data_IF_172849848803
#
_entry.id   IF_172849848803
#
_cell.length_a   1.000
_cell.length_b   1.000
_cell.length_c   1.000
_cell.angle_alpha   90.00
_cell.angle_beta   90.00
_cell.angle_gamma   90.00
#
_symmetry.space_group_name_H-M   'P 1'
#
loop_
_entity.id
_entity.type
_entity.pdbx_description
1 polymer ?
#
# COMPACT_ATOMS: atom_id res chain seq x y z
N UNK A 1 26.75 21.25 52.81
CA UNK A 1 25.69 19.94 52.15
C UNK A 1 25.01 20.63 51.36
N UNK A 2 24.06 21.59 51.14
CA UNK A 2 23.20 22.43 50.08
C UNK A 2 23.36 23.24 49.38
N UNK A 3 24.55 23.65 49.05
CA UNK A 3 24.91 23.96 48.40
C UNK A 3 25.37 23.91 47.20
N UNK A 4 25.64 22.49 46.98
CA UNK A 4 25.68 21.99 45.66
C UNK A 4 24.88 21.09 44.93
N UNK A 5 24.03 21.25 45.98
CA UNK A 5 22.53 20.43 45.72
C UNK A 5 21.84 22.14 44.35
N UNK A 6 22.43 23.01 44.63
CA UNK A 6 21.27 24.55 44.32
C UNK A 6 22.04 24.40 42.64
N UNK A 7 23.33 24.51 42.98
CA UNK A 7 24.42 24.11 41.75
C UNK A 7 24.11 23.21 40.75
N UNK A 8 24.04 22.34 41.28
CA UNK A 8 23.45 21.10 40.68
C UNK A 8 21.98 21.53 39.56
N UNK A 9 20.93 21.76 40.09
CA UNK A 9 19.73 21.81 39.76
C UNK A 9 19.78 23.61 38.59
N UNK A 10 20.15 24.20 38.90
CA UNK A 10 20.90 25.32 37.99
C UNK A 10 21.55 25.03 36.69
N UNK A 11 22.48 23.86 36.86
CA UNK A 11 22.68 23.16 35.84
C UNK A 11 22.25 22.20 34.98
N UNK A 12 21.68 21.67 35.86
CA UNK A 12 20.03 20.98 35.10
C UNK A 12 19.05 21.95 34.07
N UNK A 13 18.95 22.98 35.00
CA UNK A 13 17.95 23.79 34.09
C UNK A 13 18.62 24.42 33.01
N UNK A 14 19.92 25.09 32.82
CA UNK A 14 20.81 25.41 32.12
C UNK A 14 20.97 24.27 30.73
N UNK A 15 21.33 23.09 30.87
CA UNK A 15 21.42 21.99 29.93
C UNK A 15 20.06 21.75 29.28
N UNK A 16 18.72 22.32 29.74
CA UNK A 16 17.68 21.52 29.41
C UNK A 16 16.91 23.25 27.92
N UNK A 17 17.51 23.81 28.90
CA UNK A 17 17.10 25.29 28.05
C UNK A 17 18.01 25.24 26.94
N UNK A 18 19.29 25.04 26.83
CA UNK A 18 20.25 24.70 26.01
C UNK A 18 20.39 23.82 24.79
N UNK A 19 19.27 22.79 24.92
CA UNK A 19 18.70 21.72 24.00
C UNK A 19 17.63 22.01 23.19
N UNK A 20 17.05 23.39 22.96
CA UNK A 20 16.33 23.82 21.85
C UNK A 20 16.70 25.28 21.46
N UNK A 21 18.35 25.65 22.00
CA UNK A 21 18.69 26.92 21.59
C UNK A 21 20.04 26.56 20.42
N UNK A 22 19.84 24.93 19.85
CA UNK A 22 20.76 24.60 18.99
C UNK A 22 20.06 25.01 17.55
N UNK A 23 20.32 26.26 16.45
CA UNK A 23 20.13 26.62 15.43
C UNK A 23 20.44 25.04 14.47
N UNK A 24 18.58 23.99 14.11
CA UNK A 24 18.39 23.45 13.84
C UNK A 24 18.85 23.39 12.32
N UNK A 25 19.83 22.48 11.62
CA UNK A 25 20.54 22.99 10.43
C UNK A 25 19.79 23.18 9.34
N UNK A 26 20.12 24.66 8.97
CA UNK A 26 18.83 25.45 7.99
C UNK A 26 19.76 24.73 6.44
N UNK A 27 18.98 23.63 6.10
CA UNK A 27 19.23 23.70 4.98
C UNK A 27 18.96 21.70 4.50
N UNK A 28 17.53 21.58 4.97
CA UNK A 28 17.44 19.86 5.18
C UNK A 28 15.68 20.43 4.84
N UNK A 29 15.50 20.12 3.64
CA UNK A 29 13.72 20.20 3.54
C UNK A 29 12.97 19.36 4.22
N UNK A 30 12.59 20.04 5.85
CA UNK A 30 11.56 18.84 6.13
C UNK A 30 10.33 18.34 5.49
N UNK A 31 10.49 18.74 4.07
CA UNK A 31 9.04 18.61 3.15
C UNK A 31 9.40 17.60 2.18
N UNK A 32 10.65 17.15 2.04
CA UNK A 32 11.10 16.19 1.19
C UNK A 32 11.20 14.61 1.64
N UNK A 33 11.78 14.71 3.33
CA UNK A 33 11.68 13.13 3.90
C UNK A 33 10.01 12.92 4.29
N UNK A 34 9.51 12.71 3.98
CA UNK A 34 7.86 13.07 4.29
C UNK A 34 7.38 11.95 2.93
N UNK A 35 7.94 12.82 1.35
CA UNK A 35 7.24 12.44 -0.12
C UNK A 35 8.15 10.75 0.00
N UNK A 36 9.65 10.85 0.78
CA UNK A 36 9.81 9.08 -0.09
C UNK A 36 9.00 8.07 0.97
N UNK A 37 8.33 8.85 2.21
CA UNK A 37 7.84 7.61 2.50
C UNK A 37 6.24 7.00 2.03
N UNK A 38 5.85 7.92 1.35
CA UNK A 38 4.22 7.44 1.09
C UNK A 38 4.47 7.11 -1.24
N UNK A 39 3.94 6.33 -1.41
CA UNK A 39 3.80 5.48 -3.23
C UNK A 39 2.83 5.44 -3.52
N UNK A 40 2.74 6.11 -4.37
CA UNK A 40 1.32 6.15 -4.99
C UNK A 40 0.96 4.53 -6.10
N UNK A 41 0.18 4.10 -5.81
CA UNK A 41 -0.26 2.78 -6.53
C UNK A 41 -1.70 2.81 -7.26
N UNK A 42 -2.23 2.09 -7.66
CA UNK A 42 -3.30 1.69 -8.30
C UNK A 42 -3.63 0.03 -7.85
N UNK A 43 -5.48 -0.14 -7.24
CA UNK A 43 -5.70 -1.32 -7.28
C UNK A 43 -6.93 -1.78 -8.34
N UNK A 44 -7.16 -2.57 -9.30
CA UNK A 44 -7.65 -2.60 -10.70
C UNK A 44 -8.77 -4.09 -10.47
N UNK A 45 -9.85 -4.28 -10.47
CA UNK A 45 -10.73 -5.17 -10.46
C UNK A 45 -11.54 -4.86 -11.78
N UNK A 46 -11.72 -5.88 -12.42
CA UNK A 46 -12.41 -6.51 -13.71
C UNK A 46 -13.37 -7.20 -14.22
N UNK A 47 -14.59 -6.97 -13.94
CA UNK A 47 -15.45 -8.09 -14.24
C UNK A 47 -16.21 -7.47 -16.21
N UNK A 48 -16.99 -8.79 -16.71
CA UNK A 48 -17.51 -8.25 -17.73
C UNK A 48 -18.12 -6.98 -17.83
N UNK A 49 -19.32 -6.96 -16.86
CA UNK A 49 -20.05 -5.90 -17.01
C UNK A 49 -19.41 -4.84 -15.98
N UNK A 50 -18.24 -4.12 -15.14
CA UNK A 50 -17.76 -3.79 -14.86
C UNK A 50 -16.17 -3.52 -14.87
N UNK A 51 -15.79 -2.70 -14.66
CA UNK A 51 -14.18 -2.24 -14.27
C UNK A 51 -14.22 -1.55 -13.42
N UNK A 52 -13.06 -1.14 -12.86
CA UNK A 52 -12.51 -0.26 -11.90
C UNK A 52 -11.66 -0.18 -11.29
N UNK A 53 -10.68 1.00 -11.27
CA UNK A 53 -9.08 1.38 -11.04
C UNK A 53 -9.32 2.31 -9.88
N UNK A 54 -8.71 2.14 -9.40
CA UNK A 54 -8.83 3.14 -7.67
C UNK A 54 -7.21 3.33 -7.38
N UNK A 55 -6.74 4.77 -7.59
CA UNK A 55 -5.69 5.28 -7.32
C UNK A 55 -5.72 5.59 -5.38
N UNK A 56 -4.82 4.82 -4.52
CA UNK A 56 -4.29 5.10 -3.81
C UNK A 56 -2.88 5.81 -2.97
N UNK A 57 -2.86 6.99 -2.24
CA UNK A 57 -1.17 7.08 -1.67
C UNK A 57 -1.01 6.23 -0.64
N UNK A 58 -0.43 5.15 -0.56
CA UNK A 58 0.09 4.07 0.42
C UNK A 58 1.56 4.50 1.25
N UNK A 59 1.77 3.66 2.16
CA UNK A 59 3.32 4.14 2.76
C UNK A 59 4.10 3.28 2.00
N UNK A 60 5.60 3.50 1.79
CA UNK A 60 6.33 2.90 0.90
C UNK A 60 6.93 1.58 1.52
N UNK A 61 6.10 0.90 2.43
CA UNK A 61 6.34 -0.62 2.70
C UNK A 61 4.87 -0.77 2.77
N UNK A 62 4.04 -0.60 2.14
CA UNK A 62 2.80 -1.24 2.03
C UNK A 62 2.72 -2.60 1.15
N UNK A 63 2.00 -3.68 1.64
CA UNK A 63 2.22 -4.96 0.77
C UNK A 63 0.68 -4.48 -0.03
N UNK A 64 0.70 -5.49 -1.28
CA UNK A 64 -0.34 -5.94 -2.11
C UNK A 64 -1.89 -5.80 -1.27
N UNK A 65 -1.77 -7.05 0.21
CA UNK A 65 -3.09 -7.00 0.72
C UNK A 65 -3.22 -5.49 1.13
N UNK A 66 -2.79 -5.15 1.79
CA UNK A 66 -3.04 -3.88 2.43
C UNK A 66 -3.54 -3.15 1.51
N UNK A 67 -2.83 -2.69 0.71
CA UNK A 67 -3.20 -1.63 -0.47
C UNK A 67 -5.05 -2.08 -0.97
N UNK A 68 -5.32 -3.37 -1.02
CA UNK A 68 -6.04 -3.78 -1.77
C UNK A 68 -7.35 -3.41 -0.48
N UNK A 69 -7.33 -3.81 0.89
CA UNK A 69 -8.18 -3.23 2.29
C UNK A 69 -8.17 -1.90 1.81
N UNK A 70 -7.41 -0.98 2.14
CA UNK A 70 -7.26 0.34 2.15
C UNK A 70 -8.17 1.17 1.03
N UNK A 71 -7.79 0.42 -0.59
CA UNK A 71 -8.70 0.44 -1.85
C UNK A 71 -10.27 0.12 -1.47
N UNK A 72 -10.59 -0.43 -0.67
CA UNK A 72 -11.95 -0.22 -0.51
C UNK A 72 -13.17 -1.36 -1.74
N UNK A 73 -11.70 -2.17 -2.08
CA UNK A 73 -12.72 -2.34 -3.48
C UNK A 73 -13.14 -3.74 -3.35
N UNK A 74 -13.13 -4.51 -2.07
CA UNK A 74 -13.91 -5.58 -1.76
C UNK A 74 -15.25 -5.36 -0.97
N UNK A 75 -15.51 -3.94 -0.97
CA UNK A 75 -16.85 -3.29 -0.96
C UNK A 75 -17.57 -3.12 -1.74
N UNK A 76 -16.62 -2.70 -2.85
CA UNK A 76 -17.67 -2.70 -4.28
C UNK A 76 -17.70 -3.49 -4.91
N UNK A 77 -17.01 -4.59 -4.91
CA UNK A 77 -17.16 -6.11 -5.43
C UNK A 77 -17.00 -7.40 -4.04
N UNK A 78 -18.22 -7.88 -3.21
CA UNK A 78 -18.33 -8.34 -2.61
C UNK A 78 -17.94 -9.91 -2.47
N UNK A 79 -17.44 -10.48 -4.15
CA UNK A 79 -17.47 -11.57 -4.54
C UNK A 79 -15.60 -11.69 -4.66
N UNK A 80 -14.97 -10.95 -4.19
CA UNK A 80 -13.42 -10.70 -4.28
C UNK A 80 -12.79 -11.37 -2.76
N UNK A 81 -12.31 -12.50 -2.99
CA UNK A 81 -11.85 -13.63 -1.70
C UNK A 81 -10.72 -13.51 -2.30
N UNK A 82 -9.53 -13.04 -1.70
CA UNK A 82 -8.20 -13.00 -1.58
C UNK A 82 -7.46 -14.11 -0.74
N UNK A 83 -7.82 -15.06 -0.51
CA UNK A 83 -7.47 -16.70 -0.40
C UNK A 83 -7.67 -17.73 -1.80
N UNK A 84 -8.79 -16.66 -2.86
CA UNK A 84 -8.76 -18.03 -3.61
C UNK A 84 -8.18 -16.92 -5.11
N UNK A 85 -8.41 -16.06 -5.22
CA UNK A 85 -8.35 -14.92 -6.17
C UNK A 85 -6.75 -14.66 -6.58
N UNK A 86 -6.03 -14.94 -7.99
CA UNK A 86 -4.85 -14.34 -7.48
C UNK A 86 -5.19 -13.02 -8.17
N UNK A 87 -3.49 -12.89 -7.36
CA UNK A 87 -2.99 -11.41 -7.24
C UNK A 87 -2.05 -10.66 -8.31
N UNK A 88 -1.40 -9.74 -8.86
CA UNK A 88 -0.71 -9.69 -9.79
C UNK A 88 -0.02 -8.01 -9.98
N UNK A 89 0.95 -7.65 -10.25
CA UNK A 89 1.40 -6.63 -9.84
C UNK A 89 1.80 -6.21 -11.42
N UNK A 90 1.41 -5.03 -12.79
CA UNK A 90 1.74 -5.51 -13.65
C UNK A 90 1.72 -6.57 -14.36
N UNK A 91 0.45 -6.97 -14.50
CA UNK A 91 0.20 -8.71 -15.18
C UNK A 91 1.38 -9.81 -14.64
N UNK A 92 1.73 -9.34 -13.81
CA UNK A 92 3.03 -10.71 -12.81
C UNK A 92 2.30 -11.11 -12.08
N UNK A 93 1.76 -12.22 -11.20
CA UNK A 93 1.34 -12.75 -10.14
C UNK A 93 2.61 -12.94 -9.00
N UNK A 94 1.96 -12.35 -7.72
CA UNK A 94 2.35 -12.17 -6.95
C UNK A 94 1.96 -12.35 -5.64
N UNK A 95 2.78 -12.20 -4.35
CA UNK A 95 2.56 -12.80 -3.24
C UNK A 95 1.36 -11.10 -2.42
N UNK A 96 0.42 -11.93 -2.05
CA UNK A 96 -0.14 -10.89 -1.13
C UNK A 96 0.61 -10.29 0.06
N UNK A 97 1.31 -10.58 0.09
CA UNK A 97 2.40 -10.12 1.28
C UNK A 97 4.34 -9.21 0.95
N UNK A 98 3.57 -9.29 -1.11
CA UNK A 98 5.27 -8.37 -1.71
C UNK A 98 4.68 -6.69 -1.53
N UNK A 99 5.69 -5.85 -0.85
CA UNK A 99 5.81 -4.92 -0.64
C UNK A 99 5.52 -3.90 -2.27
N UNK A 100 4.37 -3.15 -2.08
CA UNK A 100 4.43 -2.00 -3.21
C UNK A 100 5.23 -0.90 -3.26
N UNK A 101 5.58 -0.86 -4.58
CA UNK A 101 7.08 0.42 -4.94
C UNK A 101 5.64 1.65 -5.67
N UNK A 102 6.67 2.44 -6.00
CA UNK A 102 5.68 3.96 -7.15
C UNK A 102 5.18 3.29 -8.15
N UNK A 103 4.29 4.03 -8.48
CA UNK A 103 3.35 3.32 -9.72
C UNK A 103 3.04 2.01 -10.11
N UNK A 104 3.12 1.47 -8.91
CA UNK A 104 2.32 -0.11 -9.31
C UNK A 104 0.92 -0.12 -9.08
N UNK A 105 0.40 -0.88 -10.13
CA UNK A 105 -0.71 -1.35 -10.67
C UNK A 105 -0.96 -2.70 -9.79
N UNK A 106 -2.02 -2.81 -8.82
CA UNK A 106 -2.10 -4.33 -8.15
C UNK A 106 -3.28 -5.14 -8.88
N UNK A 107 -3.64 -5.74 -9.70
CA UNK A 107 -4.23 -6.15 -10.18
C UNK A 107 -5.13 -7.82 -9.62
N UNK A 108 -6.50 -7.61 -9.24
CA UNK A 108 -7.37 -9.00 -8.71
C UNK A 108 -7.70 -9.70 -9.61
N UNK A 109 -7.05 -10.90 -10.48
CA UNK A 109 -7.49 -11.90 -11.19
C UNK A 109 -8.96 -12.28 -10.62
N UNK A 110 -10.17 -12.56 -11.37
CA UNK A 110 -11.13 -13.47 -11.18
C UNK A 110 -10.71 -15.08 -11.71
N UNK A 111 -11.44 -16.00 -10.49
CA UNK A 111 -11.02 -17.10 -10.75
C UNK A 111 -12.10 -18.00 -11.90
N UNK A 112 -11.31 -19.03 -12.43
CA UNK A 112 -12.26 -19.31 -13.82
C UNK A 112 -12.17 -20.83 -13.22
N UNK A 113 -13.85 -20.92 -12.86
CA UNK A 113 -14.73 -21.81 -12.35
C UNK A 113 -14.71 -22.94 -13.71
N UNK A 114 -14.12 -22.77 -14.97
CA UNK A 114 -14.77 -24.01 -16.04
C UNK A 114 -13.03 -23.56 -16.65
N UNK A 115 -12.63 -24.81 -16.73
CA UNK A 115 -11.51 -25.14 -17.71
C UNK A 115 -11.11 -24.81 -18.92
N UNK A 116 -10.60 -24.05 -19.33
CA UNK A 116 -10.39 -23.07 -20.47
C UNK A 116 -10.71 -24.12 -21.75
N UNK A 117 -10.07 -25.16 -21.58
CA UNK A 117 -11.04 -26.09 -22.56
C UNK A 117 -11.78 -26.88 -23.02
N UNK A 118 -12.48 -26.64 -21.85
CA UNK A 118 -13.95 -27.37 -21.15
C UNK A 118 -14.94 -26.30 -21.97
N UNK A 119 -14.63 -24.78 -21.85
CA UNK A 119 -15.60 -24.08 -22.20
C UNK A 119 -15.25 -23.44 -23.58
N UNK A 120 -14.15 -23.82 -24.58
CA UNK A 120 -13.83 -23.74 -25.72
C UNK A 120 -14.52 -25.05 -26.56
N UNK A 121 -14.67 -26.35 -25.50
CA UNK A 121 -15.70 -27.03 -26.21
C UNK A 121 -16.85 -27.14 -26.15
N UNK A 122 -17.72 -26.46 -25.59
CA UNK A 122 -18.54 -26.04 -25.10
C UNK A 122 -19.12 -25.08 -26.30
N UNK A 123 -18.49 -24.16 -26.26
CA UNK A 123 -18.64 -22.98 -27.87
C UNK A 123 -19.05 -23.19 -28.86
N UNK A 124 -18.15 -24.28 -29.19
CA UNK A 124 -18.03 -24.99 -30.61
C UNK A 124 -19.44 -26.05 -30.60
N UNK A 125 -19.70 -26.18 -29.93
CA UNK A 125 -21.18 -27.11 -29.88
C UNK A 125 -22.26 -26.22 -29.93
N UNK A 126 -21.87 -25.10 -29.81
CA UNK A 126 -22.99 -24.12 -29.83
C UNK A 126 -23.43 -23.40 -30.55
N UNK A 127 -22.39 -23.45 -31.86
CA UNK A 127 -22.59 -22.54 -32.96
C UNK A 127 -22.47 -23.80 -34.33
N UNK A 128 -22.69 -25.30 -33.94
CA UNK A 128 -22.99 -25.81 -35.05
C UNK A 128 -24.11 -26.62 -35.20
N UNK A 129 -25.30 -25.85 -34.59
CA UNK A 129 -26.79 -26.00 -34.66
C UNK A 129 -27.35 -25.03 -35.15
#
# INVERSE_FOLDING_TARGET
MAFWLILLLVLFLIKFATQWLLPLPIGQNRFTLFECLFVNVEVAYARPDRQLIISLQVLGACTVEQAIELSGINVQFPEIDLSKNKVGIFSQTCLLSTQLQEHDRVEIYRNLTIDPMEARRQRAVRQGR
#
